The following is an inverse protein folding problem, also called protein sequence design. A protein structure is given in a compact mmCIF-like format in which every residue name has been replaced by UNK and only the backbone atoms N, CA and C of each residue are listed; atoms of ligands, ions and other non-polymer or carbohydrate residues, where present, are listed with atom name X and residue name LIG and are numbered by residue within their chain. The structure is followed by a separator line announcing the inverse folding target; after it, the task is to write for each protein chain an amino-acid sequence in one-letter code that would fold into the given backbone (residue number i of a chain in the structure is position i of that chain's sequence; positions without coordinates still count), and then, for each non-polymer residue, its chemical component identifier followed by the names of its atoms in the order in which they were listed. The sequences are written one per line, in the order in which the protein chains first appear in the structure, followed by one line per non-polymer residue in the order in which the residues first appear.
data_IF_623190895398
#
_entry.id   IF_623190895398
#
_cell.length_a   1.000
_cell.length_b   1.000
_cell.length_c   1.000
_cell.angle_alpha   90.00
_cell.angle_beta   90.00
_cell.angle_gamma   90.00
#
_symmetry.space_group_name_H-M   'P 1'
#
loop_
_entity.id
_entity.type
_entity.pdbx_description
1 polymer ?
#
# COMPACT_ATOMS: atom_id res chain seq x y z
N UNK A 1 -14.38 4.65 39.48
CA UNK A 1 -15.52 4.66 38.44
C UNK A 1 -14.28 5.73 37.41
N UNK A 2 -14.53 5.38 36.19
CA UNK A 2 -14.13 5.86 34.82
C UNK A 2 -14.68 5.63 33.93
N UNK A 3 -15.80 6.66 33.40
CA UNK A 3 -16.30 7.30 32.83
C UNK A 3 -15.66 7.72 31.81
N UNK A 4 -14.98 7.26 30.30
CA UNK A 4 -14.47 8.08 29.42
C UNK A 4 -14.86 6.98 28.27
N UNK A 5 -16.61 7.29 28.07
CA UNK A 5 -16.93 6.43 27.05
C UNK A 5 -18.03 7.13 26.70
N UNK A 6 -18.25 8.40 25.21
CA UNK A 6 -18.97 8.66 25.64
C UNK A 6 -19.35 10.18 24.47
N UNK A 7 -18.37 10.40 23.84
CA UNK A 7 -18.08 11.42 22.67
C UNK A 7 -17.05 10.64 21.34
N UNK A 8 -17.92 9.33 21.13
CA UNK A 8 -17.64 8.83 19.68
C UNK A 8 -17.72 10.06 18.61
N UNK A 9 -16.81 10.77 17.99
CA UNK A 9 -16.57 11.93 17.02
C UNK A 9 -17.65 11.21 15.82
N UNK A 10 -18.94 11.78 15.65
CA UNK A 10 -19.88 11.29 14.60
C UNK A 10 -19.08 11.34 13.33
N UNK A 11 -18.22 12.24 13.31
CA UNK A 11 -17.71 12.69 11.79
C UNK A 11 -16.23 11.50 11.14
N UNK A 12 -15.97 10.57 12.20
CA UNK A 12 -14.61 9.72 11.68
C UNK A 12 -15.06 8.95 10.95
N UNK A 13 -16.69 8.87 10.77
CA UNK A 13 -16.87 7.97 9.98
C UNK A 13 -17.00 8.17 8.63
N UNK A 14 -18.17 9.34 7.96
CA UNK A 14 -17.94 9.94 7.33
C UNK A 14 -16.38 10.56 6.67
N UNK A 15 -15.63 11.15 7.60
CA UNK A 15 -14.21 11.66 7.08
C UNK A 15 -13.22 10.41 6.40
N UNK A 16 -13.46 9.51 6.84
CA UNK A 16 -12.89 8.24 6.68
C UNK A 16 -13.30 8.01 5.32
N UNK A 17 -14.47 7.72 4.99
CA UNK A 17 -15.14 7.35 3.84
C UNK A 17 -14.68 8.52 2.36
N UNK A 18 -14.97 9.64 2.88
CA UNK A 18 -14.09 10.40 1.73
C UNK A 18 -12.81 10.52 1.39
N UNK A 19 -11.99 10.37 2.32
CA UNK A 19 -10.52 9.84 2.61
C UNK A 19 -10.33 8.39 1.83
N UNK A 20 -11.45 7.47 1.64
CA UNK A 20 -10.83 6.42 1.44
C UNK A 20 -11.70 6.12 -0.18
N UNK A 21 -12.22 7.05 -0.54
CA UNK A 21 -12.73 7.33 -1.84
C UNK A 21 -11.42 8.72 -2.63
N UNK A 22 -10.91 9.57 -2.18
CA UNK A 22 -9.75 10.01 -2.33
C UNK A 22 -8.66 9.42 -2.21
N UNK A 23 -8.02 8.43 -1.82
CA UNK A 23 -7.54 7.54 -1.71
C UNK A 23 -7.40 6.43 -3.03
N UNK A 24 -8.40 6.09 -3.35
CA UNK A 24 -8.79 5.54 -4.01
C UNK A 24 -8.40 6.09 -5.86
N UNK A 25 -9.15 7.30 -5.93
CA UNK A 25 -8.95 7.46 -7.60
C UNK A 25 -7.62 8.29 -7.69
N UNK A 26 -6.84 9.04 -6.64
CA UNK A 26 -5.22 9.01 -6.76
C UNK A 26 -4.28 7.68 -7.41
N UNK A 27 -4.92 6.63 -6.23
CA UNK A 27 -4.29 5.16 -7.01
C UNK A 27 -4.62 4.63 -8.43
N UNK A 28 -5.82 5.14 -8.33
CA UNK A 28 -6.00 4.77 -9.95
C UNK A 28 -5.81 5.78 -10.90
N UNK A 29 -5.68 7.07 -10.96
CA UNK A 29 -5.27 7.97 -11.10
C UNK A 29 -3.65 7.72 -11.74
N UNK A 30 -2.99 7.46 -10.94
CA UNK A 30 -1.15 7.08 -10.77
C UNK A 30 -0.97 5.88 -11.72
N UNK A 31 -1.70 5.17 -11.64
CA UNK A 31 -2.18 3.40 -12.19
C UNK A 31 -2.45 3.45 -13.49
N UNK A 32 -3.12 4.71 -13.88
CA UNK A 32 -3.60 5.02 -15.38
C UNK A 32 -2.08 6.02 -15.98
N UNK A 33 -1.38 6.49 -15.29
CA UNK A 33 -0.19 7.77 -15.81
C UNK A 33 0.88 6.65 -15.50
N UNK A 34 0.86 5.47 -15.16
CA UNK A 34 2.17 4.60 -14.69
C UNK A 34 2.82 4.04 -16.27
N UNK A 35 3.56 4.41 -16.74
CA UNK A 35 4.39 4.59 -17.87
C UNK A 35 4.87 2.75 -17.22
N UNK A 36 4.26 1.70 -17.77
CA UNK A 36 4.80 0.27 -17.50
C UNK A 36 6.48 0.17 -17.99
N UNK A 37 6.96 1.16 -18.77
CA UNK A 37 8.56 0.96 -18.80
C UNK A 37 8.58 -0.31 -20.19
N UNK A 38 8.87 0.26 -21.76
CA UNK A 38 9.01 -1.23 -22.66
C UNK A 38 10.52 -2.09 -22.19
N UNK A 39 11.24 -1.95 -20.85
CA UNK A 39 11.71 -2.86 -19.85
C UNK A 39 10.98 -4.60 -20.61
N UNK A 40 11.71 -5.25 -21.59
CA UNK A 40 11.64 -6.46 -21.40
C UNK A 40 12.13 -7.21 -20.09
N UNK A 41 11.72 -7.85 -18.82
CA UNK A 41 11.28 -8.48 -17.95
C UNK A 41 12.31 -9.71 -18.59
N UNK A 42 13.46 -9.97 -18.10
CA UNK A 42 14.90 -10.90 -18.73
C UNK A 42 14.02 -12.02 -17.97
N UNK A 43 13.46 -13.09 -19.88
CA UNK A 43 13.26 -14.36 -18.99
C UNK A 43 14.31 -15.19 -18.26
N UNK A 44 13.80 -15.51 -16.72
CA UNK A 44 14.67 -16.68 -16.29
C UNK A 44 15.73 -16.92 -16.69
N UNK A 45 16.75 -17.13 -16.22
CA UNK A 45 18.13 -18.09 -16.99
C UNK A 45 17.49 -19.21 -17.15
N UNK A 46 17.36 -20.22 -17.94
CA UNK A 46 17.40 -21.89 -18.13
C UNK A 46 17.56 -22.29 -17.16
N UNK A 47 16.99 -22.97 -16.08
CA UNK A 47 17.04 -24.06 -15.11
C UNK A 47 18.43 -24.74 -15.17
N UNK A 48 19.65 -23.71 -14.56
CA UNK A 48 21.05 -24.79 -15.22
C UNK A 48 22.39 -23.90 -14.94
N UNK A 49 21.82 -22.58 -14.44
CA UNK A 49 22.94 -22.00 -13.48
C UNK A 49 23.08 -22.36 -12.01
N UNK A 50 24.39 -22.48 -11.31
CA UNK A 50 23.98 -21.98 -10.19
C UNK A 50 23.19 -20.63 -9.01
N UNK A 51 22.32 -21.08 -8.19
CA UNK A 51 21.04 -19.54 -8.02
C UNK A 51 22.32 -18.47 -8.13
N UNK A 52 21.53 -17.18 -8.62
CA UNK A 52 21.77 -15.97 -8.64
C UNK A 52 21.57 -15.63 -6.77
N UNK A 53 22.61 -15.14 -6.21
CA UNK A 53 22.56 -14.38 -4.83
C UNK A 53 21.54 -13.90 -5.10
N UNK A 54 20.05 -14.07 -5.35
CA UNK A 54 18.57 -12.88 -5.05
C UNK A 54 19.47 -11.88 -4.06
N UNK A 55 19.33 -10.65 -4.61
CA UNK A 55 19.64 -8.86 -3.50
C UNK A 55 17.72 -9.27 -3.48
N UNK A 56 17.21 -9.63 -2.54
CA UNK A 56 15.85 -9.76 -2.14
C UNK A 56 15.38 -8.14 -2.01
N UNK A 57 15.23 -7.90 -2.93
CA UNK A 57 14.23 -6.24 -3.66
C UNK A 57 12.77 -6.88 -3.16
N UNK A 58 12.15 -6.20 -2.69
CA UNK A 58 10.74 -6.48 -1.60
C UNK A 58 9.97 -5.53 -2.98
N UNK A 59 9.24 -6.63 -3.61
CA UNK A 59 8.18 -6.24 -4.85
C UNK A 59 7.41 -4.87 -4.21
N UNK A 60 7.71 -3.72 -5.52
CA UNK A 60 7.65 -2.14 -4.83
C UNK A 60 5.63 -2.06 -4.51
N UNK A 61 4.78 -3.72 -5.09
CA UNK A 61 3.35 -3.42 -4.98
C UNK A 61 2.92 -3.97 -3.33
N UNK A 62 4.12 -4.97 -3.43
CA UNK A 62 4.13 -5.44 -1.49
C UNK A 62 4.62 -4.56 -0.39
N UNK A 63 5.69 -3.64 -1.21
CA UNK A 63 6.01 -2.64 0.02
C UNK A 63 5.02 -1.28 -0.17
N UNK A 64 4.63 -1.13 -0.90
CA UNK A 64 3.55 -0.22 -0.91
C UNK A 64 2.12 -0.36 0.24
N UNK A 65 1.57 -1.73 -0.54
CA UNK A 65 0.74 -2.30 0.48
C UNK A 65 0.64 -2.36 1.92
N UNK A 66 1.91 -2.69 2.41
CA UNK A 66 2.06 -2.80 3.42
C UNK A 66 2.90 -1.37 4.72
N UNK A 67 3.28 -0.60 3.75
CA UNK A 67 3.11 1.14 4.06
C UNK A 67 1.88 1.51 4.12
N UNK A 68 0.73 1.37 3.39
CA UNK A 68 -0.86 1.50 3.35
C UNK A 68 -1.48 0.99 4.61
N UNK A 69 -1.02 -0.05 5.07
CA UNK A 69 -1.41 -1.37 6.37
C UNK A 69 -0.84 -0.24 7.40
N UNK A 70 0.64 0.06 7.68
CA UNK A 70 1.57 0.47 8.14
C UNK A 70 0.95 1.76 9.44
N UNK A 71 0.59 2.73 8.00
CA UNK A 71 0.01 4.14 7.77
C UNK A 71 -1.47 3.80 8.59
N UNK A 72 -2.35 3.16 8.12
CA UNK A 72 -3.66 2.88 8.62
C UNK A 72 -3.57 2.39 10.25
N UNK A 73 -2.87 1.64 10.74
CA UNK A 73 -2.28 1.34 12.44
C UNK A 73 -1.69 2.22 12.79
N UNK A 74 -0.86 3.14 12.61
CA UNK A 74 -0.46 4.21 13.51
C UNK A 74 -1.60 5.46 13.80
N UNK A 75 -2.00 5.93 12.26
CA UNK A 75 -2.76 6.30 12.61
C UNK A 75 -4.36 6.41 13.45
N UNK A 76 -4.71 5.31 13.07
CA UNK A 76 -5.75 4.52 14.17
C UNK A 76 -5.55 4.26 15.42
N UNK A 77 -4.10 3.93 15.89
CA UNK A 77 -3.69 3.71 17.46
C UNK A 77 -3.26 5.01 18.27
N UNK A 78 -3.81 6.44 18.12
CA UNK A 78 -3.67 7.58 18.91
C UNK A 78 -4.91 8.09 19.32
#
# INVERSE_FOLDING_TARGET
MFRLQGRKSAWAVPLLLVLAVVLVAALAFNVANLDPGRESIPQAPAAGGPPPTESYLPDPIVTQVLAVLFGFVMLGGA
#
